data_IF_362476053283
#
_entry.id   IF_362476053283
#
_cell.length_a   1.000
_cell.length_b   1.000
_cell.length_c   1.000
_cell.angle_alpha   90.00
_cell.angle_beta   90.00
_cell.angle_gamma   90.00
#
_symmetry.space_group_name_H-M   'P 1'
#
loop_
_entity.id
_entity.type
_entity.pdbx_description
1 polymer ?
#
# COMPACT_ATOMS: atom_id res chain seq x y z
N UNK A 1 5.17 13.21 -27.06
CA UNK A 1 6.37 13.67 -26.42
C UNK A 1 6.63 12.76 -25.69
N UNK A 2 7.80 12.33 -25.31
CA UNK A 2 8.15 11.41 -24.94
C UNK A 2 8.29 12.07 -23.02
N UNK A 3 7.31 11.27 -22.53
CA UNK A 3 6.77 12.19 -20.89
C UNK A 3 7.93 11.85 -19.99
N UNK A 4 8.35 12.39 -19.71
CA UNK A 4 10.16 11.90 -18.80
C UNK A 4 9.39 11.85 -17.68
N UNK A 5 9.04 10.45 -17.02
CA UNK A 5 8.87 10.51 -15.70
C UNK A 5 9.51 11.00 -14.93
N UNK A 6 8.62 11.70 -13.84
CA UNK A 6 8.29 12.84 -13.21
C UNK A 6 8.90 12.05 -11.51
N UNK A 7 10.78 11.74 -11.52
CA UNK A 7 11.14 10.96 -10.23
C UNK A 7 10.60 11.68 -8.99
N UNK A 8 10.63 13.16 -8.93
CA UNK A 8 9.76 13.57 -7.26
C UNK A 8 8.63 13.05 -7.62
N UNK A 9 7.97 12.78 -8.18
CA UNK A 9 6.36 12.75 -8.34
C UNK A 9 5.86 11.39 -7.85
N UNK A 10 7.13 10.86 -8.38
CA UNK A 10 6.60 9.28 -8.01
C UNK A 10 7.15 8.57 -6.90
N UNK A 11 8.46 9.16 -6.56
CA UNK A 11 8.91 9.17 -4.97
C UNK A 11 8.07 9.55 -4.04
N UNK A 12 6.96 10.90 -4.20
CA UNK A 12 6.24 11.71 -3.06
C UNK A 12 4.92 10.60 -3.15
N UNK A 13 4.44 9.94 -4.70
CA UNK A 13 3.63 9.46 -4.76
C UNK A 13 3.89 7.95 -3.89
N UNK A 14 5.04 7.16 -3.69
CA UNK A 14 5.54 5.60 -3.04
C UNK A 14 5.25 6.20 -1.33
N UNK A 15 6.16 7.39 -1.12
CA UNK A 15 6.45 7.89 0.35
C UNK A 15 5.51 8.14 1.48
N UNK A 16 4.95 9.58 0.60
CA UNK A 16 3.39 10.00 1.02
C UNK A 16 2.32 9.48 1.90
N UNK A 17 1.73 8.53 0.97
CA UNK A 17 0.79 7.62 1.94
C UNK A 17 1.21 6.47 3.14
N UNK A 18 2.74 6.36 2.76
CA UNK A 18 3.61 5.87 3.80
C UNK A 18 3.41 6.71 5.55
N UNK A 19 4.16 8.09 5.32
CA UNK A 19 3.91 8.90 5.89
C UNK A 19 3.10 9.30 6.98
N UNK A 20 2.11 9.61 5.85
CA UNK A 20 0.49 10.26 6.76
C UNK A 20 0.37 9.24 7.58
N UNK A 21 -0.16 7.68 7.06
CA UNK A 21 -0.66 6.68 7.85
C UNK A 21 0.23 6.31 8.97
N UNK A 22 1.37 6.13 8.63
CA UNK A 22 2.34 5.81 9.89
C UNK A 22 2.23 6.70 11.09
N UNK A 23 2.20 8.07 11.04
CA UNK A 23 1.63 9.22 11.61
C UNK A 23 0.35 9.04 12.29
N UNK A 24 -0.32 8.54 11.26
CA UNK A 24 -1.66 8.19 12.44
C UNK A 24 -1.95 6.93 13.29
N UNK A 25 -1.21 6.08 12.57
CA UNK A 25 -1.48 4.75 13.11
C UNK A 25 -0.49 4.68 14.47
N UNK A 26 0.40 5.75 14.64
CA UNK A 26 1.15 5.72 15.71
C UNK A 26 0.86 6.44 16.76
N UNK A 27 -0.41 8.06 15.77
CA UNK A 27 -1.07 8.38 17.28
C UNK A 27 -2.19 7.66 17.52
N UNK A 28 -2.48 6.68 16.80
CA UNK A 28 -3.60 5.90 17.74
C UNK A 28 -3.23 4.59 18.72
N UNK A 29 -1.87 4.48 18.06
CA UNK A 29 -0.91 3.20 19.24
C UNK A 29 -0.02 3.92 20.70
N UNK A 30 0.36 5.37 20.05
CA UNK A 30 1.18 5.99 21.66
C UNK A 30 0.20 6.09 22.60
N UNK A 31 -1.31 6.08 22.18
CA UNK A 31 -2.48 6.13 23.34
C UNK A 31 -2.44 4.70 24.00
N UNK A 32 -1.77 3.68 23.49
CA UNK A 32 -2.12 2.25 24.37
C UNK A 32 -0.66 2.33 25.41
N UNK A 33 0.41 2.65 25.11
CA UNK A 33 1.74 2.67 25.57
C UNK A 33 2.39 1.68 24.67
N UNK A 34 1.44 0.60 23.99
CA UNK A 34 1.77 -0.82 23.02
C UNK A 34 2.27 -0.79 22.02
N UNK A 35 3.18 -0.28 21.41
CA UNK A 35 3.51 0.11 19.93
C UNK A 35 4.86 -0.62 19.86
N UNK A 36 4.75 -1.23 18.59
CA UNK A 36 6.06 -1.37 17.72
C UNK A 36 6.28 -0.60 16.07
N UNK A 37 7.62 -0.03 15.87
CA UNK A 37 7.63 0.83 14.27
C UNK A 37 7.36 -0.28 13.46
N UNK A 38 8.05 -1.34 13.50
CA UNK A 38 7.38 -1.97 12.37
C UNK A 38 5.69 -2.49 12.57
N UNK A 39 5.00 -2.67 13.51
CA UNK A 39 3.56 -2.25 13.44
C UNK A 39 2.61 -0.94 12.57
N UNK A 40 3.85 0.07 13.43
CA UNK A 40 3.26 1.23 12.71
C UNK A 40 3.69 1.93 11.18
N UNK A 41 4.74 1.35 11.11
CA UNK A 41 5.12 1.20 9.35
C UNK A 41 4.36 0.14 8.59
N UNK A 42 3.97 -0.97 8.93
CA UNK A 42 3.37 -1.73 8.24
C UNK A 42 1.93 -1.65 7.91
N UNK A 43 1.05 -1.16 9.04
CA UNK A 43 -0.35 -0.35 9.29
C UNK A 43 -0.41 0.94 8.92
N UNK A 44 0.24 1.53 9.05
CA UNK A 44 0.88 3.09 8.52
C UNK A 44 0.73 3.13 7.06
N UNK A 45 1.45 2.16 6.08
CA UNK A 45 1.44 2.62 4.45
C UNK A 45 -0.49 1.91 4.08
N UNK A 46 -0.54 0.71 4.72
CA UNK A 46 -1.88 0.60 4.27
C UNK A 46 -3.08 1.70 4.64
N UNK A 47 -3.20 1.68 5.63
CA UNK A 47 -4.14 2.95 6.74
C UNK A 47 -3.78 4.05 5.10
N UNK A 48 -2.18 4.27 5.14
CA UNK A 48 -2.39 5.66 4.29
C UNK A 48 -2.53 5.82 2.84
N UNK A 49 -2.18 4.39 2.24
CA UNK A 49 -1.96 3.98 0.68
C UNK A 49 -4.31 3.97 0.36
N UNK A 50 -5.03 3.40 1.49
CA UNK A 50 -6.08 3.18 1.29
C UNK A 50 -7.17 4.96 1.26
N UNK A 51 -6.48 5.75 2.99
CA UNK A 51 -6.93 7.07 2.49
C UNK A 51 -6.42 8.19 1.73
N UNK A 52 -5.60 7.23 1.09
CA UNK A 52 -5.28 8.37 -0.36
C UNK A 52 -6.43 8.26 -1.40
N UNK A 53 -6.94 6.82 -1.77
CA UNK A 53 -8.07 6.11 -2.58
C UNK A 53 -9.19 7.03 -2.34
N UNK A 54 -9.78 7.48 -0.58
CA UNK A 54 -10.69 7.91 -0.21
C UNK A 54 -10.46 9.49 -0.77
N UNK A 55 -9.51 10.05 -0.70
CA UNK A 55 -9.27 11.41 -0.71
C UNK A 55 -9.02 11.90 -2.27
N UNK A 56 -8.88 11.28 -3.61
CA UNK A 56 -8.82 11.11 -4.76
C UNK A 56 -10.39 10.82 -5.10
N UNK A 57 -11.22 9.99 -4.62
CA UNK A 57 -12.74 9.94 -4.44
C UNK A 57 -13.31 11.03 -4.17
N UNK A 58 -12.85 11.63 -3.12
CA UNK A 58 -13.45 13.03 -2.53
C UNK A 58 -13.10 14.19 -3.20
N UNK A 59 -11.75 14.19 -3.59
CA UNK A 59 -11.25 15.69 -4.72
C UNK A 59 -12.34 15.20 -5.86
N UNK A 60 -12.57 14.17 -6.50
CA UNK A 60 -13.44 13.64 -7.75
C UNK A 60 -14.65 14.03 -7.81
N UNK A 61 -15.27 13.33 -6.78
CA UNK A 61 -16.79 14.02 -6.41
C UNK A 61 -16.97 15.78 -5.74
N UNK A 62 -15.82 16.35 -5.80
CA UNK A 62 -15.79 17.82 -5.28
C UNK A 62 -15.93 18.86 -7.05
N UNK A 63 -15.58 18.09 -7.91
CA UNK A 63 -15.86 18.57 -9.23
C UNK A 63 -14.34 19.01 -9.48
N UNK A 64 -13.40 18.76 -9.01
CA UNK A 64 -12.05 18.79 -8.97
C UNK A 64 -11.43 17.79 -10.24
N UNK A 65 -10.67 18.69 -10.90
CA UNK A 65 -10.24 17.84 -11.72
C UNK A 65 -8.43 17.01 -11.55
N UNK A 66 -8.50 15.77 -11.54
CA UNK A 66 -7.71 14.97 -10.72
C UNK A 66 -5.75 15.36 -11.30
N UNK A 67 -5.52 16.37 -10.03
CA UNK A 67 -4.19 16.52 -10.09
C UNK A 67 -3.22 15.80 -8.81
N UNK A 68 -2.14 15.95 -9.23
CA UNK A 68 -1.30 15.18 -8.27
C UNK A 68 -0.76 15.99 -7.05
N UNK A 69 -0.30 16.90 -7.41
CA UNK A 69 0.35 18.17 -6.23
C UNK A 69 -1.02 18.63 -5.48
N UNK A 70 -2.12 18.40 -5.68
CA UNK A 70 -3.86 19.21 -4.76
C UNK A 70 -4.19 18.59 -4.12
N UNK A 71 -3.76 17.25 -4.17
CA UNK A 71 -4.20 15.61 -3.46
C UNK A 71 -2.77 15.35 -2.37
N UNK A 72 -2.03 15.54 -3.23
CA UNK A 72 -0.61 15.42 -2.15
C UNK A 72 -0.40 16.69 -0.88
N UNK A 73 -1.08 17.87 -2.01
CA UNK A 73 -0.89 18.98 -0.19
C UNK A 73 -2.09 18.76 0.48
N UNK A 74 -3.29 17.70 0.50
CA UNK A 74 -4.19 17.41 1.44
C UNK A 74 -3.60 16.14 2.64
N UNK A 75 -2.61 15.46 1.56
CA UNK A 75 -2.07 14.40 2.48
C UNK A 75 -1.02 14.95 3.17
N UNK A 76 -0.49 15.68 2.63
CA UNK A 76 0.61 16.75 3.74
C UNK A 76 0.17 17.48 4.50
N UNK A 77 -1.02 18.32 4.42
CA UNK A 77 -2.23 18.62 5.53
C UNK A 77 -2.04 17.87 6.86
N UNK A 78 -3.11 16.32 6.16
CA UNK A 78 -3.48 15.36 7.46
C UNK A 78 -1.77 15.13 7.91
N UNK A 79 -0.74 15.11 7.28
CA UNK A 79 0.52 14.72 8.18
C UNK A 79 1.31 15.47 8.96
N UNK A 80 0.85 16.47 8.82
CA UNK A 80 0.87 17.73 9.95
C UNK A 80 0.13 18.15 10.67
N UNK A 81 -1.35 17.89 10.57
CA UNK A 81 -2.31 17.41 11.91
C UNK A 81 -1.92 16.82 12.61
N UNK A 82 -1.88 15.29 12.31
CA UNK A 82 -1.36 14.18 12.81
C UNK A 82 -0.31 14.61 13.78
N UNK A 83 0.95 15.36 13.26
CA UNK A 83 2.16 15.08 14.06
C UNK A 83 1.79 16.37 15.04
N UNK A 84 0.78 17.55 14.99
CA UNK A 84 0.44 18.09 15.79
C UNK A 84 -0.35 17.60 17.07
N UNK A 85 -1.35 16.86 16.16
CA UNK A 85 -2.20 15.93 17.40
C UNK A 85 -1.26 15.13 18.01
N UNK A 86 -0.33 14.52 18.14
CA UNK A 86 0.47 13.64 18.45
C UNK A 86 1.29 14.62 20.06
N UNK A 87 2.04 15.91 19.29
CA UNK A 87 3.11 16.88 20.30
C UNK A 87 1.90 17.06 21.29
N UNK A 88 0.25 17.31 22.12
CA UNK A 88 -0.53 17.53 22.05
C UNK A 88 -1.13 16.02 23.04
N UNK A 89 -0.97 15.14 22.66
CA UNK A 89 -0.84 13.74 23.37
C UNK A 89 -0.25 13.71 24.72
N UNK A 90 -0.24 13.14 25.26
CA UNK A 90 0.17 12.86 26.87
C UNK A 90 0.30 11.35 26.60
N UNK A 91 1.88 11.02 26.55
CA UNK A 91 2.07 9.50 26.32
C UNK A 91 2.15 9.04 27.92
N UNK A 92 1.39 7.60 27.61
CA UNK A 92 1.69 7.10 28.98
C UNK A 92 3.25 6.22 28.49
N UNK A 93 3.62 6.12 29.44
CA UNK A 93 4.68 4.75 30.24
C UNK A 93 4.48 4.09 29.47
N UNK A 94 5.88 3.85 28.60
CA UNK A 94 5.74 2.97 27.59
C UNK A 94 6.28 1.30 27.99
N UNK A 95 5.63 0.58 27.44
CA UNK A 95 5.73 -1.27 28.12
C UNK A 95 6.59 -1.27 27.64
N UNK A 96 8.21 -1.44 27.58
CA UNK A 96 9.09 -2.28 26.97
C UNK A 96 8.93 -3.48 27.41
N UNK A 97 9.32 -4.19 26.41
CA UNK A 97 9.80 -5.75 26.28
C UNK A 97 10.95 -5.78 26.53
N UNK A 98 11.26 -6.09 27.39
CA UNK A 98 12.81 -6.75 27.71
C UNK A 98 13.40 -8.13 26.75
N UNK A 99 14.28 -6.85 25.73
CA UNK A 99 14.57 -8.47 24.32
C UNK A 99 15.50 -9.05 25.21
N UNK A 100 15.60 -10.56 25.09
CA UNK A 100 16.63 -11.32 25.67
C UNK A 100 18.09 -10.83 24.55
N UNK A 101 19.01 -10.79 25.30
CA UNK A 101 20.30 -10.63 23.98
C UNK A 101 20.55 -11.65 23.11
N UNK A 102 20.46 -11.64 21.24
CA UNK A 102 21.02 -12.66 20.80
C UNK A 102 22.03 -13.67 20.93
N UNK A 103 22.34 -15.14 21.06
CA UNK A 103 23.21 -15.27 20.89
C UNK A 103 23.98 -15.38 19.37
N UNK A 104 25.51 -15.45 19.32
CA UNK A 104 25.81 -14.69 18.29
C UNK A 104 25.79 -15.67 17.07
N UNK A 105 25.37 -17.21 17.19
CA UNK A 105 24.41 -17.95 15.85
C UNK A 105 22.96 -17.47 15.55
N UNK A 106 22.65 -17.00 16.36
CA UNK A 106 21.35 -16.57 16.78
C UNK A 106 21.22 -15.40 15.48
N UNK A 107 22.05 -14.15 15.92
CA UNK A 107 22.30 -13.18 14.88
C UNK A 107 22.98 -13.41 13.60
N UNK A 108 23.87 -14.64 13.50
CA UNK A 108 24.19 -15.11 12.15
C UNK A 108 22.97 -15.49 11.32
N UNK A 109 22.34 -16.36 11.85
CA UNK A 109 20.62 -16.57 11.14
C UNK A 109 19.82 -15.79 10.95
N UNK A 110 19.67 -14.68 11.83
CA UNK A 110 18.49 -14.06 11.95
C UNK A 110 19.15 -13.10 10.28
N UNK A 111 20.57 -12.48 10.01
CA UNK A 111 20.76 -11.51 9.11
C UNK A 111 21.11 -12.77 8.01
N UNK A 112 21.05 -13.97 8.23
CA UNK A 112 20.81 -14.56 6.92
C UNK A 112 19.55 -14.84 5.98
N UNK A 113 18.56 -14.99 7.20
CA UNK A 113 17.45 -14.65 7.05
C UNK A 113 17.01 -13.53 6.01
N UNK A 114 17.49 -11.94 6.84
CA UNK A 114 16.99 -10.62 6.44
C UNK A 114 17.91 -10.45 5.02
N UNK A 115 18.76 -11.29 4.92
CA UNK A 115 20.14 -11.04 3.38
C UNK A 115 19.43 -11.68 2.37
N UNK A 116 18.51 -12.87 2.40
CA UNK A 116 17.69 -13.95 1.70
C UNK A 116 16.29 -12.90 1.42
N UNK A 117 15.42 -12.17 2.16
CA UNK A 117 14.48 -11.22 1.88
C UNK A 117 14.99 -10.41 1.50
N UNK A 118 15.91 -9.50 1.63
CA UNK A 118 16.32 -8.23 0.83
C UNK A 118 16.88 -8.75 -0.61
N UNK A 119 17.48 -9.78 -1.20
CA UNK A 119 17.90 -10.58 -1.98
C UNK A 119 16.54 -10.93 -2.77
N UNK A 120 15.92 -11.24 -2.38
CA UNK A 120 14.14 -11.68 -3.24
C UNK A 120 13.57 -10.33 -3.49
N UNK A 121 13.51 -9.50 -2.87
CA UNK A 121 12.85 -7.99 -3.15
C UNK A 121 13.26 -7.49 -3.70
N UNK A 122 14.66 -7.26 -3.95
CA UNK A 122 15.48 -6.41 -4.79
C UNK A 122 15.29 -7.01 -6.11
N UNK A 123 15.39 -8.15 -6.53
CA UNK A 123 14.75 -9.41 -7.70
C UNK A 123 13.45 -9.15 -8.36
N UNK A 124 12.54 -8.87 -7.04
CA UNK A 124 10.92 -9.05 -7.51
C UNK A 124 10.96 -7.05 -7.80
N UNK A 125 11.78 -6.36 -7.46
CA UNK A 125 11.80 -4.80 -7.36
C UNK A 125 12.65 -4.80 -8.92
N UNK A 126 13.37 -5.56 -9.30
CA UNK A 126 13.99 -5.42 -10.80
C UNK A 126 13.01 -6.31 -12.11
N UNK A 127 12.45 -7.01 -11.71
CA UNK A 127 11.10 -7.56 -12.24
C UNK A 127 9.95 -6.58 -12.54
N UNK A 128 9.74 -5.63 -11.43
CA UNK A 128 8.30 -4.87 -11.62
C UNK A 128 9.22 -3.68 -12.71
N UNK A 129 10.11 -3.40 -12.20
CA UNK A 129 10.46 -2.27 -13.12
C UNK A 129 11.22 -2.40 -14.53
N UNK A 130 11.47 -3.86 -14.89
CA UNK A 130 12.13 -4.27 -15.95
C UNK A 130 10.60 -4.86 -17.02
N UNK A 131 9.63 -5.21 -16.19
CA UNK A 131 8.35 -6.26 -17.35
C UNK A 131 7.33 -5.03 -16.92
N UNK A 132 6.96 -4.78 -18.47
CA UNK A 132 5.90 -4.59 -18.90
C UNK A 132 4.33 -5.00 -17.73
N UNK A 133 3.49 -4.09 -18.01
CA UNK A 133 1.94 -4.97 -17.06
C UNK A 133 2.09 -5.95 -17.75
N UNK A 134 2.01 -7.49 -17.30
CA UNK A 134 1.24 -8.30 -17.74
C UNK A 134 -0.34 -8.49 -18.29
N UNK A 135 0.07 -8.99 -19.56
CA UNK A 135 -1.57 -8.86 -20.24
C UNK A 135 -2.55 -9.95 -19.93
N UNK A 136 -2.68 -9.86 -18.56
CA UNK A 136 -3.79 -10.45 -17.87
C UNK A 136 -4.53 -9.92 -17.29
N UNK A 137 -4.98 -10.29 -15.90
CA UNK A 137 -5.78 -10.03 -14.78
C UNK A 137 -5.76 -8.42 -14.84
N UNK A 138 -4.49 -7.87 -14.16
CA UNK A 138 -4.46 -6.66 -13.80
C UNK A 138 -4.97 -5.53 -15.58
N UNK A 139 -4.61 -6.01 -16.33
CA UNK A 139 -4.32 -5.45 -17.99
C UNK A 139 -6.18 -5.52 -18.52
N UNK A 140 -6.80 -6.59 -18.19
CA UNK A 140 -8.22 -6.89 -18.31
C UNK A 140 -9.29 -6.19 -17.59
N UNK A 141 -8.69 -6.17 -15.87
CA UNK A 141 -10.01 -5.89 -15.10
C UNK A 141 -9.49 -4.27 -14.04
N UNK A 142 -8.09 -3.89 -14.12
CA UNK A 142 -7.72 -3.20 -13.34
C UNK A 142 -7.43 -1.58 -13.99
N UNK A 143 -6.23 -2.07 -14.61
CA UNK A 143 -5.43 -1.58 -15.11
C UNK A 143 -5.54 -0.27 -16.30
N UNK A 144 -6.69 -0.04 -16.85
CA UNK A 144 -7.15 0.54 -17.97
C UNK A 144 -8.37 1.01 -17.28
N UNK A 145 -8.95 1.18 -16.11
CA UNK A 145 -9.40 2.19 -15.42
C UNK A 145 -8.83 3.43 -14.51
N UNK A 146 -7.43 2.97 -14.50
CA UNK A 146 -6.35 3.50 -14.09
C UNK A 146 -6.25 4.80 -15.37
N UNK A 147 -5.34 3.83 -16.29
CA UNK A 147 -4.98 4.39 -17.72
C UNK A 147 -6.14 5.97 -17.89
N UNK A 148 -7.31 5.41 -18.14
CA UNK A 148 -8.55 6.31 -18.62
C UNK A 148 -8.81 7.44 -17.97
N UNK A 149 -8.69 7.44 -16.52
CA UNK A 149 -9.12 8.08 -15.30
C UNK A 149 -7.52 9.16 -15.40
N UNK A 150 -6.24 8.84 -15.87
CA UNK A 150 -5.25 9.48 -15.93
C UNK A 150 -5.31 10.27 -17.28
N UNK A 151 -5.71 9.68 -18.53
CA UNK A 151 -5.62 10.70 -19.17
C UNK A 151 -6.90 11.78 -19.20
N UNK A 152 -8.16 11.57 -18.57
CA UNK A 152 -8.82 12.79 -18.57
C UNK A 152 -9.01 13.02 -17.51
N UNK A 153 -7.89 13.12 -16.57
CA UNK A 153 -8.49 13.99 -15.14
C UNK A 153 -8.90 13.88 -14.21
N UNK A 154 -10.08 12.39 -14.56
CA UNK A 154 -11.07 12.15 -13.84
C UNK A 154 -11.50 11.06 -13.67
N UNK A 155 -12.39 10.32 -13.00
CA UNK A 155 -12.97 9.33 -12.34
C UNK A 155 -13.93 8.71 -13.35
N UNK A 156 -14.11 9.13 -14.56
CA UNK A 156 -14.97 8.91 -15.64
C UNK A 156 -15.58 7.29 -15.57
N UNK A 157 -17.19 7.30 -15.94
CA UNK A 157 -18.02 5.79 -15.23
C UNK A 157 -17.34 4.84 -16.61
N UNK A 158 -17.59 4.01 -15.74
CA UNK A 158 -17.51 2.42 -16.48
C UNK A 158 -18.88 1.47 -16.09
N UNK A 159 -19.25 1.34 -16.97
CA UNK A 159 -20.74 0.63 -17.33
C UNK A 159 -20.59 -0.90 -18.21
N UNK A 160 -21.67 -1.12 -18.09
CA UNK A 160 -21.49 -2.62 -18.77
C UNK A 160 -21.35 -2.54 -20.69
N UNK A 161 -21.00 -3.72 -21.02
CA UNK A 161 -20.53 -3.67 -22.88
C UNK A 161 -21.90 -3.09 -23.34
N UNK A 162 -23.11 -3.33 -22.91
CA UNK A 162 -24.70 -3.67 -24.02
C UNK A 162 -24.67 -2.10 -23.85
N UNK A 163 -24.69 -1.71 -22.64
CA UNK A 163 -25.15 -0.36 -21.89
C UNK A 163 -23.50 0.85 -22.99
N UNK A 164 -22.40 0.55 -23.20
CA UNK A 164 -21.37 1.10 -23.57
C UNK A 164 -21.75 1.18 -24.68
N UNK A 165 -22.04 0.16 -26.10
CA UNK A 165 -22.95 0.18 -27.01
C UNK A 165 -23.81 1.26 -27.48
N UNK A 166 -24.61 1.01 -26.86
CA UNK A 166 -26.00 1.72 -26.99
C UNK A 166 -25.69 3.77 -26.45
N UNK A 167 -24.49 3.88 -25.89
CA UNK A 167 -24.14 5.21 -25.53
C UNK A 167 -23.80 6.11 -26.50
N UNK A 168 -24.60 7.46 -26.36
CA UNK A 168 -24.23 7.92 -27.66
C UNK A 168 -24.13 9.80 -27.17
N UNK A 169 -24.36 9.95 -25.74
CA UNK A 169 -24.26 11.14 -25.23
C UNK A 169 -22.63 11.44 -24.15
N UNK A 170 -22.60 12.81 -23.84
CA UNK A 170 -21.67 13.02 -23.02
C UNK A 170 -22.04 13.09 -21.84
N UNK A 171 -21.64 12.52 -20.99
CA UNK A 171 -20.07 12.82 -20.95
C UNK A 171 -19.47 11.38 -21.06
N UNK A 172 -18.43 10.98 -22.02
CA UNK A 172 -18.03 9.83 -22.31
C UNK A 172 -17.94 9.08 -21.25
N UNK A 173 -18.58 7.64 -21.28
CA UNK A 173 -18.29 6.41 -21.01
C UNK A 173 -17.76 5.44 -21.53
N UNK A 174 -16.86 4.24 -20.50
CA UNK A 174 -16.12 3.32 -20.89
C UNK A 174 -16.43 2.09 -20.39
N UNK A 175 -15.80 0.92 -21.31
CA UNK A 175 -16.40 -0.38 -20.41
C UNK A 175 -14.85 -1.54 -20.54
N UNK A 176 -15.00 -2.44 -19.44
CA UNK A 176 -13.74 -3.30 -19.85
C UNK A 176 -13.99 -4.33 -20.44
N UNK A 177 -13.04 -5.20 -20.98
CA UNK A 177 -12.66 -6.44 -21.42
C UNK A 177 -13.21 -7.70 -20.94
N UNK A 178 -12.87 -7.53 -19.80
CA UNK A 178 -13.54 -8.58 -18.78
C UNK A 178 -15.02 -9.09 -18.70
N UNK A 179 -15.82 -9.75 -18.31
CA UNK A 179 -17.04 -10.06 -18.00
C UNK A 179 -17.74 -9.36 -16.86
N UNK A 180 -18.17 -8.95 -16.91
CA UNK A 180 -18.54 -7.64 -15.43
C UNK A 180 -17.68 -6.75 -14.64
N UNK A 181 -16.24 -7.12 -15.30
CA UNK A 181 -15.39 -6.34 -14.57
C UNK A 181 -15.46 -4.57 -14.31
N UNK A 182 -16.24 -3.94 -15.23
CA UNK A 182 -17.00 -2.81 -14.99
C UNK A 182 -17.86 -2.44 -13.82
N UNK A 183 -18.22 -3.64 -12.72
CA UNK A 183 -18.43 -3.38 -11.61
C UNK A 183 -17.58 -3.77 -10.38
N UNK A 184 -15.88 -4.19 -10.89
CA UNK A 184 -15.42 -4.40 -9.89
C UNK A 184 -15.49 -3.40 -8.56
N UNK A 185 -14.72 -3.52 -7.67
CA UNK A 185 -14.41 -1.99 -6.77
C UNK A 185 -13.11 -1.21 -7.66
N UNK A 186 -13.34 -0.18 -7.03
CA UNK A 186 -12.47 0.86 -7.79
C UNK A 186 -10.95 1.11 -7.37
N UNK A 187 -10.93 0.67 -5.96
CA UNK A 187 -9.53 1.10 -4.88
C UNK A 187 -8.16 0.43 -5.34
N UNK A 188 -7.84 -0.79 -6.41
CA UNK A 188 -7.13 -1.16 -6.87
C UNK A 188 -6.94 -0.25 -8.21
N UNK A 189 -7.33 0.66 -8.66
CA UNK A 189 -7.38 1.47 -9.82
C UNK A 189 -6.94 2.33 -9.23
N UNK A 190 -7.00 2.83 -8.36
CA UNK A 190 -6.83 4.31 -7.74
C UNK A 190 -5.21 4.28 -7.16
N UNK A 191 -5.01 2.92 -6.79
CA UNK A 191 -3.74 3.05 -5.82
C UNK A 191 -2.72 3.13 -7.27
N UNK A 192 -3.09 2.55 -8.24
CA UNK A 192 -2.18 2.48 -9.79
C UNK A 192 -2.31 4.06 -9.95
N UNK A 193 -3.53 4.66 -10.26
CA UNK A 193 -3.79 6.24 -10.76
C UNK A 193 -3.16 7.34 -9.81
N UNK A 194 -3.21 6.68 -8.48
CA UNK A 194 -1.92 7.78 -7.61
C UNK A 194 -0.54 7.85 -8.10
N UNK A 195 -0.05 6.56 -8.52
CA UNK A 195 1.22 6.46 -8.87
C UNK A 195 1.62 7.12 -10.20
N UNK A 196 -0.08 6.78 -11.01
CA UNK A 196 0.61 7.41 -12.25
C UNK A 196 0.66 9.27 -12.66
N UNK A 197 -0.40 9.76 -11.42
CA UNK A 197 -0.67 11.34 -11.37
C UNK A 197 1.03 11.73 -10.76
N UNK A 198 1.22 10.72 -10.04
CA UNK A 198 2.98 11.22 -9.01
C UNK A 198 3.84 11.17 -10.25
N UNK A 199 4.16 10.18 -11.39
CA UNK A 199 4.98 9.86 -12.58
C UNK A 199 4.48 11.04 -13.50
N UNK A 200 3.54 11.56 -13.48
CA UNK A 200 3.26 12.41 -14.80
C UNK A 200 3.27 11.76 -15.65
N UNK A 201 2.58 10.28 -16.02
CA UNK A 201 2.78 8.68 -16.98
C UNK A 201 2.20 7.54 -16.81
N UNK A 202 0.96 7.55 -17.45
CA UNK A 202 1.08 5.73 -17.41
C UNK A 202 1.88 4.63 -18.35
N UNK A 203 2.73 5.15 -18.80
CA UNK A 203 3.93 4.56 -19.86
C UNK A 203 5.06 4.18 -18.83
N UNK A 204 5.28 4.33 -17.90
CA UNK A 204 6.41 3.69 -16.92
C UNK A 204 5.91 2.69 -15.44
N UNK A 205 6.63 1.36 -15.95
CA UNK A 205 6.61 0.46 -14.95
C UNK A 205 6.67 0.63 -13.41
N UNK A 206 7.34 2.05 -13.17
CA UNK A 206 7.88 2.06 -11.97
C UNK A 206 6.13 2.80 -11.16
N UNK A 207 5.25 2.84 -11.86
CA UNK A 207 3.91 3.45 -10.77
C UNK A 207 3.39 1.97 -10.75
N UNK A 208 3.90 0.85 -10.37
CA UNK A 208 3.50 -0.49 -10.33
C UNK A 208 4.45 -0.77 -9.07
N UNK A 209 5.51 -0.20 -7.98
CA UNK A 209 5.84 0.11 -7.48
C UNK A 209 5.28 -0.02 -6.15
N UNK A 210 4.16 0.26 -5.84
CA UNK A 210 3.11 0.38 -4.77
C UNK A 210 2.86 -1.23 -4.41
N UNK A 211 2.90 -2.02 -5.19
CA UNK A 211 2.46 -3.65 -4.71
C UNK A 211 3.80 -4.15 -3.55
N UNK A 212 4.93 -3.67 -4.24
CA UNK A 212 6.47 -3.94 -3.82
C UNK A 212 6.39 -3.53 -2.16
N UNK A 213 5.58 -2.59 -2.43
CA UNK A 213 5.37 -1.31 -0.82
C UNK A 213 4.12 -2.10 -0.17
N UNK A 214 3.56 -2.33 -0.68
CA UNK A 214 2.58 -3.49 -0.29
C UNK A 214 3.04 -4.69 0.49
N UNK A 215 3.41 -5.46 -0.41
CA UNK A 215 4.16 -6.48 0.26
C UNK A 215 5.60 -6.76 1.46
N UNK A 216 6.09 -5.51 1.34
CA UNK A 216 6.81 -4.96 2.13
C UNK A 216 6.36 -4.51 3.99
N UNK A 217 5.04 -3.69 3.71
CA UNK A 217 4.05 -3.12 4.38
C UNK A 217 3.87 -4.78 5.26
N UNK A 218 3.41 -5.57 5.07
CA UNK A 218 2.57 -6.82 5.29
C UNK A 218 3.68 -7.38 6.14
N UNK A 219 4.74 -7.68 5.73
CA UNK A 219 6.13 -8.25 6.49
C UNK A 219 6.64 -7.50 7.35
N UNK A 220 6.45 -6.29 7.25
CA UNK A 220 6.91 -5.34 8.91
C UNK A 220 5.80 -5.42 9.88
N UNK A 221 4.14 -5.26 9.17
CA UNK A 221 3.27 -5.70 10.29
C UNK A 221 3.09 -6.90 10.83
N UNK A 222 3.53 -7.88 10.05
CA UNK A 222 3.68 -9.01 10.91
C UNK A 222 4.83 -9.42 11.94
N UNK A 223 5.93 -8.77 11.43
CA UNK A 223 7.13 -8.55 12.40
C UNK A 223 6.65 -8.10 13.58
N UNK A 224 6.70 -6.70 13.33
CA UNK A 224 5.51 -5.94 14.40
C UNK A 224 5.10 -6.87 15.37
N UNK A 225 3.52 -7.14 14.85
CA UNK A 225 2.86 -7.81 15.84
C UNK A 225 3.45 -8.97 16.38
N UNK A 226 4.35 -9.95 16.24
CA UNK A 226 5.20 -11.00 16.34
C UNK A 226 5.70 -10.76 17.63
N UNK A 227 6.71 -9.50 17.43
CA UNK A 227 7.54 -8.62 18.37
C UNK A 227 6.73 -8.23 19.38
N UNK A 228 5.16 -7.67 19.10
CA UNK A 228 4.57 -7.28 20.49
C UNK A 228 3.85 -8.51 21.52
N UNK A 229 3.60 -9.40 20.27
CA UNK A 229 3.13 -11.17 20.95
C UNK A 229 4.53 -11.53 21.94
N UNK A 230 6.01 -11.24 21.96
CA UNK A 230 7.24 -11.44 22.93
C UNK A 230 7.82 -12.73 22.11
N UNK A 231 7.37 -12.90 20.28
CA UNK A 231 8.33 -13.76 19.83
C UNK A 231 9.43 -13.35 19.23
N UNK A 232 10.74 -14.47 19.80
CA UNK A 232 12.00 -13.42 19.64
C UNK A 232 12.32 -13.24 18.25
N UNK A 233 13.65 -12.26 18.25
CA UNK A 233 13.55 -11.47 16.92
C UNK A 233 14.08 -12.30 15.83
N UNK A 234 14.24 -13.81 16.13
CA UNK A 234 15.44 -14.83 15.36
C UNK A 234 13.60 -15.29 14.98
N UNK A 235 12.84 -16.15 15.47
CA UNK A 235 11.34 -16.34 15.49
C UNK A 235 10.56 -15.79 14.55
N UNK A 236 10.58 -14.12 14.79
CA UNK A 236 10.08 -13.44 14.10
C UNK A 236 10.22 -13.25 12.59
N UNK A 237 11.42 -12.96 12.26
CA UNK A 237 12.22 -13.18 11.16
C UNK A 237 12.14 -14.53 10.54
N UNK A 238 12.12 -15.63 10.86
CA UNK A 238 12.01 -16.72 9.96
C UNK A 238 10.02 -16.52 9.78
N UNK A 239 9.46 -16.12 10.43
CA UNK A 239 7.72 -16.27 10.20
C UNK A 239 7.93 -14.93 8.87
N UNK A 240 8.82 -14.01 8.83
CA UNK A 240 8.82 -12.77 8.06
C UNK A 240 9.12 -13.54 6.86
N UNK A 241 10.25 -14.07 6.75
CA UNK A 241 10.81 -14.56 5.63
C UNK A 241 10.11 -16.17 5.01
N UNK A 242 9.17 -16.64 5.67
CA UNK A 242 8.13 -17.58 5.31
C UNK A 242 6.92 -16.91 4.49
N UNK A 243 6.79 -15.58 4.96
CA UNK A 243 5.22 -15.54 4.54
C UNK A 243 6.02 -14.62 3.34
N UNK A 244 6.95 -14.05 3.52
CA UNK A 244 7.45 -12.86 2.28
C UNK A 244 7.95 -13.85 1.35
N UNK A 245 8.58 -15.31 1.51
CA UNK A 245 8.99 -15.92 0.46
C UNK A 245 7.82 -17.04 0.09
N UNK A 246 6.54 -16.90 0.40
CA UNK A 246 5.62 -17.38 -0.22
C UNK A 246 5.46 -17.22 -2.16
N UNK A 247 5.14 -18.58 -2.51
CA UNK A 247 5.04 -17.88 -4.15
C UNK A 247 4.08 -17.47 -4.49
N UNK A 248 2.92 -17.32 -3.56
CA UNK A 248 2.03 -16.65 -3.69
C UNK A 248 2.04 -15.21 -4.18
N UNK A 249 2.58 -15.00 -2.60
CA UNK A 249 2.98 -12.74 -2.57
C UNK A 249 4.05 -12.65 -3.51
N UNK A 250 4.88 -13.41 -3.76
CA UNK A 250 5.79 -13.11 -4.78
C UNK A 250 5.26 -13.04 -6.12
N UNK A 251 4.35 -14.05 -6.25
CA UNK A 251 4.05 -13.61 -7.91
C UNK A 251 3.13 -12.56 -8.14
N UNK A 252 1.91 -12.21 -7.13
CA UNK A 252 1.04 -11.37 -6.72
C UNK A 252 1.80 -9.92 -6.53
N UNK A 253 3.40 -9.91 -6.64
CA UNK A 253 3.84 -9.02 -6.21
C UNK A 253 4.77 -8.40 -7.45
N UNK A 254 5.22 -9.53 -8.35
CA UNK A 254 5.61 -9.41 -9.35
C UNK A 254 4.71 -8.61 -10.51
N UNK A 255 3.55 -9.86 -10.58
CA UNK A 255 1.97 -9.28 -11.09
C UNK A 255 1.69 -8.01 -11.03
N UNK A 256 2.12 -7.09 -10.55
CA UNK A 256 1.54 -5.91 -10.25
C UNK A 256 0.16 -5.59 -10.92
N UNK A 257 -0.72 -5.20 -10.43
CA UNK A 257 -2.04 -4.51 -11.28
C UNK A 257 -3.19 -5.03 -10.40
N UNK A 258 -2.70 -6.63 -10.07
CA UNK A 258 -3.40 -7.14 -9.53
C UNK A 258 -4.30 -7.22 -7.86
N UNK A 259 -5.49 -7.46 -7.84
CA UNK A 259 -6.22 -6.88 -6.31
C UNK A 259 -5.99 -7.86 -5.14
N UNK A 260 -5.54 -8.96 -5.56
CA UNK A 260 -5.23 -10.44 -4.35
C UNK A 260 -3.73 -9.87 -3.62
N UNK A 261 -3.07 -9.31 -4.07
CA UNK A 261 -1.57 -8.96 -2.62
C UNK A 261 -2.95 -7.96 -1.99
N UNK A 262 -3.33 -6.90 -2.49
CA UNK A 262 -4.07 -5.63 -1.36
C UNK A 262 -5.20 -6.57 -0.62
N UNK A 263 -5.85 -7.76 -1.05
CA UNK A 263 -6.91 -8.31 0.02
C UNK A 263 -6.18 -9.06 0.58
N UNK A 264 -4.75 -9.61 0.89
CA UNK A 264 -4.01 -10.16 1.20
C UNK A 264 -3.25 -9.32 2.30
N UNK A 265 -3.10 -8.52 2.09
CA UNK A 265 -2.21 -7.02 2.72
C UNK A 265 -3.19 -6.41 3.97
N UNK A 266 -4.93 -6.09 3.37
CA UNK A 266 -5.32 -5.93 4.18
C UNK A 266 -6.19 -6.88 5.14
N UNK A 267 -6.36 -7.69 4.67
CA UNK A 267 -6.60 -9.00 5.52
C UNK A 267 -5.92 -9.64 6.88
N UNK A 268 -4.59 -9.58 6.16
CA UNK A 268 -3.43 -10.21 6.84
C UNK A 268 -3.18 -9.21 8.14
N UNK A 269 -3.15 -7.65 7.74
CA UNK A 269 -3.32 -6.31 8.67
C UNK A 269 -4.25 -6.47 10.08
N UNK A 270 -5.67 -6.48 9.45
CA UNK A 270 -6.60 -6.91 9.91
C UNK A 270 -6.63 -8.62 11.42
N UNK A 271 -6.20 -8.97 10.68
CA UNK A 271 -5.56 -10.61 11.46
C UNK A 271 -4.99 -10.74 12.90
N UNK A 272 -4.11 -9.66 12.17
CA UNK A 272 -2.76 -9.28 13.24
C UNK A 272 -3.43 -8.69 14.26
N UNK A 273 -3.91 -7.33 13.92
CA UNK A 273 -4.50 -6.81 14.68
C UNK A 273 -5.97 -6.70 15.77
N UNK A 274 -6.61 -7.85 15.15
CA UNK A 274 -7.62 -8.69 15.83
C UNK A 274 -6.81 -9.51 16.70
N UNK A 275 -6.27 -10.43 16.15
CA UNK A 275 -5.04 -11.18 17.62
C UNK A 275 -4.20 -10.48 18.58
N UNK A 276 -4.09 -9.35 18.60
CA UNK A 276 -3.40 -8.49 19.59
C UNK A 276 -4.54 -7.59 20.33
N UNK A 277 -5.84 -7.86 19.65
CA UNK A 277 -6.54 -7.29 20.34
C UNK A 277 -7.52 -8.39 21.40
N UNK A 278 -7.51 -9.33 20.99
CA UNK A 278 -7.94 -11.22 21.89
C UNK A 278 -7.07 -11.16 22.49
N UNK A 279 -5.88 -10.99 22.61
CA UNK A 279 -4.60 -11.64 23.49
C UNK A 279 -4.84 -10.47 24.72
N UNK A 280 -4.86 -8.79 24.33
CA UNK A 280 -4.64 -7.65 25.91
C UNK A 280 -5.75 -7.10 25.70
N UNK A 281 -6.87 -7.45 25.22
CA UNK A 281 -8.46 -6.48 25.00
C UNK A 281 -8.24 -5.27 25.18
N UNK A 282 -6.83 -4.65 24.60
CA UNK A 282 -6.52 -3.36 24.08
C UNK A 282 -6.17 -3.55 22.35
N UNK A 283 -6.59 -2.44 21.70
CA UNK A 283 -6.01 -2.00 20.20
C UNK A 283 -4.17 -2.11 20.61
N UNK A 284 -3.73 -2.19 19.81
CA UNK A 284 -2.35 -2.05 19.32
C UNK A 284 -2.38 -0.54 19.52
#
# INVERSE_FOLDING_TARGET
MSDSVSLPGLIASLALPWIVGSIWVYWLLSKTGRWNVFVILGQGYVLGIFLTTVIIQLWDAAGLSLHFWGIALILTGLSIAGLFAIRHQSAPLRVSVNSIPLEKWQIAVTAGFVALIAYRYATIAQEILLRPLYPWDAWMNWAPKAVIWFQNNELTPFISPGNWLQHTGEPAAHTLGAWDAWKYPITVPLIQLWCMLGAGTSDNTAINLSWLMGAVALGLALYGHLRLSGASILWATIACYALLNMPYINVQTVLSGYADLWVAVAFGCAVFALHEWGESRQWP
#
